data_IF_147925304079
#
_entry.id   IF_147925304079
#
_cell.length_a   1.000
_cell.length_b   1.000
_cell.length_c   1.000
_cell.angle_alpha   90.00
_cell.angle_beta   90.00
_cell.angle_gamma   90.00
#
_symmetry.space_group_name_H-M   'P 1'
#
loop_
_entity.id
_entity.type
_entity.pdbx_description
1 polymer ?
#
# COMPACT_ATOMS: atom_id res chain seq x y z
N UNK A 1 -9.34 -16.97 23.41
CA UNK A 1 -8.94 -17.23 22.17
C UNK A 1 -7.86 -16.38 21.73
N UNK A 2 -6.56 -16.77 21.75
CA UNK A 2 -5.63 -16.39 21.43
C UNK A 2 -5.43 -15.25 19.85
N UNK A 3 -5.27 -14.05 19.79
CA UNK A 3 -5.02 -13.38 18.57
C UNK A 3 -3.89 -13.47 17.70
N UNK A 4 -4.43 -14.56 16.47
CA UNK A 4 -4.02 -14.88 15.63
C UNK A 4 -2.53 -13.76 15.25
N UNK A 5 -1.20 -14.49 14.96
CA UNK A 5 -0.16 -13.90 14.18
C UNK A 5 -0.39 -12.73 13.55
N UNK A 6 -0.77 -12.71 12.57
CA UNK A 6 -1.53 -11.47 11.92
C UNK A 6 -1.79 -10.79 12.89
N UNK A 7 -3.10 -10.42 13.79
CA UNK A 7 -3.14 -9.19 15.22
C UNK A 7 -2.53 -8.88 15.79
N UNK A 8 -1.31 -9.56 15.55
CA UNK A 8 0.26 -9.03 16.42
C UNK A 8 0.98 -8.36 15.30
N UNK A 9 0.74 -8.21 14.53
CA UNK A 9 1.33 -7.37 13.49
C UNK A 9 0.47 -5.88 13.30
N UNK A 10 0.70 -5.04 14.17
CA UNK A 10 -0.46 -3.92 14.62
C UNK A 10 0.22 -2.63 13.87
N UNK A 11 1.02 -3.27 12.98
CA UNK A 11 2.12 -2.16 11.88
C UNK A 11 2.03 -2.68 10.34
N UNK A 12 1.41 -2.32 9.15
CA UNK A 12 1.51 -2.90 7.93
C UNK A 12 2.25 -1.80 6.97
N UNK A 13 3.14 -1.97 5.92
CA UNK A 13 3.68 -1.21 4.92
C UNK A 13 2.44 -2.24 3.88
N UNK A 14 2.67 -0.69 3.16
CA UNK A 14 1.24 -1.20 1.95
C UNK A 14 1.81 -0.31 0.38
N UNK A 15 1.98 -1.02 -0.62
CA UNK A 15 1.46 -0.35 -1.60
C UNK A 15 0.18 -0.60 -2.79
N UNK A 16 -0.49 0.61 -2.82
CA UNK A 16 -1.44 1.05 -4.28
C UNK A 16 -1.20 1.00 -5.28
N UNK A 17 -1.72 0.62 -6.22
CA UNK A 17 -1.82 1.23 -7.48
C UNK A 17 -2.80 1.58 -8.36
N UNK A 18 -3.45 2.65 -8.93
CA UNK A 18 -4.12 3.32 -9.89
C UNK A 18 -3.76 3.81 -10.88
N UNK A 19 -4.84 3.40 -11.92
CA UNK A 19 -4.88 3.88 -13.29
C UNK A 19 -5.81 5.32 -13.47
N UNK A 20 -5.11 6.27 -13.98
CA UNK A 20 -5.67 7.59 -14.00
C UNK A 20 -4.88 7.93 -15.25
N UNK A 21 -5.69 8.32 -16.12
CA UNK A 21 -5.17 9.46 -17.51
C UNK A 21 -3.91 8.72 -18.38
N UNK A 22 -4.37 7.67 -18.70
CA UNK A 22 -3.21 6.33 -19.14
C UNK A 22 -1.92 6.45 -18.30
N UNK A 23 -1.98 6.78 -17.51
CA UNK A 23 -0.81 6.00 -16.51
C UNK A 23 -1.03 5.58 -15.14
N UNK A 24 -0.37 4.46 -15.28
CA UNK A 24 -0.30 4.14 -14.04
C UNK A 24 0.76 4.18 -13.03
N UNK A 25 0.22 4.34 -11.77
CA UNK A 25 1.16 5.66 -10.38
C UNK A 25 0.57 4.57 -9.39
N UNK A 26 2.06 4.28 -8.50
CA UNK A 26 2.02 3.80 -7.10
C UNK A 26 1.92 4.54 -5.99
N UNK A 27 1.43 4.51 -4.88
CA UNK A 27 1.70 5.08 -3.63
C UNK A 27 1.97 4.15 -2.34
N UNK A 28 2.91 4.36 -1.70
CA UNK A 28 3.10 3.62 -0.56
C UNK A 28 3.46 4.29 0.77
N UNK A 29 2.23 3.24 1.69
CA UNK A 29 2.47 4.16 3.13
C UNK A 29 2.50 3.30 3.96
N UNK A 30 2.67 3.65 5.42
CA UNK A 30 2.24 2.71 6.61
C UNK A 30 0.81 3.00 7.10
N UNK A 31 0.36 1.98 7.54
CA UNK A 31 -1.19 2.35 8.74
C UNK A 31 -0.86 1.02 10.18
N UNK A 32 -1.90 1.11 10.44
CA UNK A 32 -2.16 0.02 11.72
C UNK A 32 -3.95 -1.09 10.68
N UNK A 33 -3.95 -0.51 9.79
CA UNK A 33 -5.70 -1.21 9.07
C UNK A 33 -5.56 -0.81 7.83
N UNK A 34 -5.53 -1.61 7.10
CA UNK A 34 -5.38 -1.44 5.47
C UNK A 34 -6.19 -1.70 4.80
N UNK A 35 -7.31 -2.08 5.07
CA UNK A 35 -8.51 -2.31 4.58
C UNK A 35 -8.95 -0.97 5.01
N UNK A 36 -9.22 -0.31 5.68
CA UNK A 36 -9.36 0.92 6.24
C UNK A 36 -8.99 1.86 5.65
N UNK A 37 -7.60 2.18 5.58
CA UNK A 37 -6.73 2.81 5.08
C UNK A 37 -6.74 3.33 3.58
N UNK A 38 -7.48 1.72 2.22
CA UNK A 38 -7.69 1.84 1.10
C UNK A 38 -8.66 2.10 1.17
N UNK A 39 -10.11 1.92 1.59
CA UNK A 39 -11.56 2.78 1.73
C UNK A 39 -10.83 4.36 2.03
N UNK A 40 -10.23 4.79 2.79
CA UNK A 40 -10.13 6.36 2.68
C UNK A 40 -9.32 7.09 1.47
N UNK A 41 -8.35 6.36 1.23
CA UNK A 41 -8.16 6.85 -0.37
C UNK A 41 -8.89 6.79 -1.46
N UNK A 42 -9.79 5.54 -1.35
CA UNK A 42 -10.49 5.63 -2.93
C UNK A 42 -11.88 6.78 -1.66
N UNK A 43 -12.39 7.53 -1.27
CA UNK A 43 -13.49 7.98 -0.58
C UNK A 43 -12.80 9.29 -0.80
N UNK A 44 -11.00 9.74 -0.93
CA UNK A 44 -10.64 10.94 -1.20
C UNK A 44 -10.18 11.64 0.04
N UNK A 45 -10.19 11.01 1.42
CA UNK A 45 -9.78 11.22 2.65
C UNK A 45 -8.45 11.12 3.42
N UNK A 46 -7.62 10.41 2.07
CA UNK A 46 -6.72 9.65 2.35
C UNK A 46 -5.72 10.85 2.13
N UNK A 47 -4.26 10.37 1.74
CA UNK A 47 -3.46 11.33 1.72
C UNK A 47 -3.54 12.66 0.61
N UNK A 48 -3.40 13.66 0.12
CA UNK A 48 -3.04 14.79 -0.67
C UNK A 48 -3.19 14.42 -1.95
N UNK A 49 -2.33 13.77 -2.07
CA UNK A 49 -1.23 13.24 -3.50
C UNK A 49 -2.54 12.10 -4.10
N UNK A 50 -3.34 11.33 -3.23
CA UNK A 50 -3.94 10.38 -3.49
C UNK A 50 -5.47 10.95 -4.22
N UNK A 51 -5.83 11.75 -3.70
CA UNK A 51 -7.53 12.20 -4.44
C UNK A 51 -7.90 12.14 -5.22
N UNK A 52 -9.28 12.22 -5.81
CA UNK A 52 -9.65 11.58 -7.50
C UNK A 52 -9.54 10.70 -7.51
N UNK A 53 -8.74 9.51 -7.45
CA UNK A 53 -8.12 8.28 -8.05
C UNK A 53 -8.73 7.03 -7.35
N UNK A 54 -9.34 6.08 -7.82
CA UNK A 54 -9.55 4.46 -7.82
C UNK A 54 -7.93 4.10 -7.48
N UNK A 55 -8.35 3.54 -6.38
CA UNK A 55 -6.52 2.81 -5.36
C UNK A 55 -6.85 1.41 -5.39
N UNK A 56 -6.24 0.27 -5.72
CA UNK A 56 -6.13 -1.04 -5.33
C UNK A 56 -5.13 -1.14 -4.79
N UNK A 57 -5.05 -2.10 -3.86
CA UNK A 57 -3.87 -2.81 -2.86
C UNK A 57 -3.26 -3.95 -4.21
N UNK A 58 -1.68 -3.61 -4.34
CA UNK A 58 -0.94 -4.42 -4.92
C UNK A 58 0.01 -5.07 -4.08
N UNK A 59 0.06 -4.87 -2.91
CA UNK A 59 1.22 -5.64 -1.99
C UNK A 59 1.12 -4.88 -0.10
N UNK A 60 1.47 -5.81 0.55
CA UNK A 60 1.18 -5.45 2.35
C UNK A 60 2.45 -6.61 2.59
N UNK A 61 3.04 -5.73 3.59
CA UNK A 61 3.93 -6.44 4.66
C UNK A 61 3.59 -5.80 6.00
N UNK A 62 3.60 -7.13 6.89
CA UNK A 62 3.27 -7.02 8.70
C UNK A 62 4.19 -6.91 8.90
N UNK A 63 4.63 -6.19 10.19
CA UNK A 63 5.46 -5.79 11.43
C UNK A 63 5.13 -5.60 12.63
N UNK A 64 5.70 -6.07 13.51
CA UNK A 64 5.99 -5.83 14.80
C UNK A 64 5.93 -4.42 15.44
N UNK A 65 6.81 -3.52 14.82
CA UNK A 65 6.75 -2.35 15.30
C UNK A 65 6.53 -1.17 14.49
N UNK A 66 6.20 -0.34 14.73
CA UNK A 66 6.03 1.44 13.43
C UNK A 66 7.40 1.30 13.16
N UNK A 67 8.37 1.10 13.66
CA UNK A 67 9.85 2.01 13.41
C UNK A 67 9.76 0.66 12.43
N UNK A 68 10.36 -0.09 11.93
CA UNK A 68 10.11 -1.39 11.32
C UNK A 68 9.53 -1.09 10.00
N UNK A 69 8.14 -1.18 10.03
CA UNK A 69 7.18 -0.56 9.20
C UNK A 69 7.70 0.86 8.53
N UNK A 70 7.83 1.88 8.93
CA UNK A 70 8.54 3.24 8.59
C UNK A 70 9.91 2.95 7.82
N UNK A 71 10.65 1.89 8.37
CA UNK A 71 11.82 2.03 7.41
C UNK A 71 11.61 1.18 6.80
N UNK A 72 10.75 0.41 6.42
CA UNK A 72 10.61 -0.51 5.22
C UNK A 72 9.89 0.30 4.60
N UNK A 73 8.79 1.50 4.84
CA UNK A 73 8.57 2.16 3.64
C UNK A 73 9.11 2.98 3.14
N UNK A 74 10.15 3.67 4.15
CA UNK A 74 11.45 4.18 3.40
C UNK A 74 11.92 3.61 1.90
N UNK A 75 12.41 2.40 1.84
CA UNK A 75 12.65 1.65 1.31
C UNK A 75 12.28 1.36 0.01
N UNK A 76 10.75 0.84 0.28
CA UNK A 76 9.85 0.24 -0.85
C UNK A 76 9.69 2.00 -1.78
N UNK A 77 9.66 2.92 -1.08
CA UNK A 77 9.54 4.48 -1.61
C UNK A 77 10.77 4.97 -3.06
N UNK A 78 11.78 4.49 -2.16
CA UNK A 78 12.99 3.98 -3.25
C UNK A 78 13.18 2.89 -4.22
N UNK A 79 12.38 1.79 -4.15
CA UNK A 79 12.68 0.84 -4.55
C UNK A 79 11.71 0.84 -6.12
N UNK A 80 12.32 1.45 -7.13
CA UNK A 80 11.49 1.68 -8.24
C UNK A 80 11.27 0.71 -8.95
N UNK A 81 12.49 -0.37 -9.11
CA UNK A 81 12.17 -1.93 -9.57
C UNK A 81 10.81 -2.61 -8.90
N UNK A 82 11.34 -2.67 -8.01
CA UNK A 82 9.70 -3.54 -6.78
C UNK A 82 8.46 -2.79 -7.50
N UNK A 83 8.28 -1.57 -6.99
CA UNK A 83 6.96 -1.25 -7.57
C UNK A 83 7.16 -1.07 -8.76
N UNK A 84 7.94 -1.00 -9.93
CA UNK A 84 7.78 -1.66 -11.33
C UNK A 84 7.08 -2.92 -12.00
N UNK A 85 7.72 -3.50 -10.72
CA UNK A 85 6.86 -5.03 -11.05
C UNK A 85 5.70 -5.31 -10.79
N UNK A 86 5.28 -5.42 -9.49
CA UNK A 86 3.87 -4.73 -8.95
C UNK A 86 2.79 -4.09 -10.17
N UNK A 87 3.63 -3.21 -10.67
CA UNK A 87 2.32 -2.70 -11.65
C UNK A 87 1.86 -3.63 -13.21
N UNK A 88 3.17 -4.13 -13.14
CA UNK A 88 3.28 -4.90 -14.29
C UNK A 88 2.56 -6.28 -14.07
N UNK A 89 2.18 -6.65 -13.17
CA UNK A 89 1.90 -8.32 -12.98
C UNK A 89 0.10 -7.52 -12.40
N UNK A 90 -0.52 -6.92 -12.44
CA UNK A 90 -1.77 -6.33 -12.32
C UNK A 90 -2.05 -5.56 -13.63
N UNK A 91 -1.60 -5.70 -14.68
CA UNK A 91 -1.81 -5.27 -15.82
C UNK A 91 -1.30 -6.46 -17.28
N UNK A 92 -0.87 -7.54 -16.70
CA UNK A 92 -0.70 -8.69 -17.52
C UNK A 92 -2.07 -9.32 -18.09
N UNK A 93 -2.89 -9.24 -19.22
CA UNK A 93 -3.67 -10.39 -18.82
C UNK A 93 -3.54 -11.72 -18.69
N UNK A 94 -4.76 -12.07 -17.54
CA UNK A 94 -4.57 -13.43 -17.49
C UNK A 94 -4.39 -13.90 -18.48
#
# INVERSE_FOLDING_TARGET
>A
MAPSETDRLGNFVYVLGSWHKGRFTTYVGWTNDVARRLAQHNAGTGARSTRGRSWVLLHSEGFATRQEAMSREWHLKRDRAFRKRLALAVRAPT
#
